data_IF_757617346650
#
_entry.id   IF_757617346650
#
_cell.length_a   1.000
_cell.length_b   1.000
_cell.length_c   1.000
_cell.angle_alpha   90.00
_cell.angle_beta   90.00
_cell.angle_gamma   90.00
#
_symmetry.space_group_name_H-M   'P 1'
#
loop_
_entity.id
_entity.type
_entity.pdbx_description
1 polymer ?
#
# COMPACT_ATOMS: atom_id res chain seq x y z
N UNK A 1 -5.92 -30.89 -19.46
CA UNK A 1 -4.73 -29.87 -19.70
C UNK A 1 -4.74 -28.64 -19.43
N UNK A 2 -4.94 -28.43 -20.79
CA UNK A 2 -4.85 -26.74 -21.25
C UNK A 2 -5.99 -25.71 -21.10
N UNK A 3 -7.55 -26.12 -20.57
CA UNK A 3 -8.56 -25.63 -20.31
C UNK A 3 -7.98 -25.35 -18.67
N UNK A 4 -7.52 -26.62 -18.00
CA UNK A 4 -7.36 -26.06 -15.83
C UNK A 4 -6.32 -25.49 -15.92
N UNK A 5 -5.30 -25.09 -17.07
CA UNK A 5 -4.39 -24.28 -16.79
C UNK A 5 -4.90 -22.59 -17.11
N UNK A 6 -5.71 -22.69 -17.68
CA UNK A 6 -6.26 -21.31 -18.69
C UNK A 6 -6.75 -20.83 -17.03
N UNK A 7 -7.98 -21.45 -16.55
CA UNK A 7 -8.82 -21.18 -15.57
C UNK A 7 -7.80 -21.43 -14.74
N UNK A 8 -6.95 -21.61 -13.76
CA UNK A 8 -5.79 -20.98 -13.04
C UNK A 8 -5.29 -19.64 -12.89
N UNK A 9 -4.95 -19.39 -13.99
CA UNK A 9 -4.43 -18.23 -14.28
C UNK A 9 -5.02 -17.05 -14.43
N UNK A 10 -6.55 -17.42 -14.96
CA UNK A 10 -7.61 -16.45 -14.75
C UNK A 10 -7.76 -16.00 -13.29
N UNK A 11 -7.75 -17.01 -12.50
CA UNK A 11 -7.88 -16.72 -11.02
C UNK A 11 -6.86 -16.19 -10.48
N UNK A 12 -5.46 -16.51 -10.62
CA UNK A 12 -4.01 -16.11 -10.03
C UNK A 12 -4.37 -14.23 -10.28
N UNK A 13 -4.36 -14.21 -11.84
CA UNK A 13 -4.82 -12.61 -12.57
C UNK A 13 -5.69 -11.86 -11.49
N UNK A 14 -6.88 -12.30 -11.11
CA UNK A 14 -7.84 -11.26 -10.50
C UNK A 14 -7.65 -11.23 -8.93
N UNK A 15 -6.64 -12.29 -8.03
CA UNK A 15 -5.96 -12.05 -6.91
C UNK A 15 -5.35 -10.74 -6.84
N UNK A 16 -4.12 -10.89 -7.96
CA UNK A 16 -3.24 -10.45 -8.28
C UNK A 16 -4.12 -8.26 -8.69
N UNK A 17 -5.08 -8.85 -9.14
CA UNK A 17 -5.93 -7.30 -9.32
C UNK A 17 -6.71 -6.90 -7.70
N UNK A 18 -6.78 -7.54 -7.19
CA UNK A 18 -7.23 -7.13 -5.40
C UNK A 18 -5.83 -6.80 -5.34
N UNK A 19 -5.12 -7.21 -5.23
CA UNK A 19 -3.43 -7.12 -4.32
C UNK A 19 -3.22 -5.24 -4.91
N UNK A 20 -3.34 -5.22 -6.01
CA UNK A 20 -3.08 -4.26 -6.72
C UNK A 20 -3.54 -2.74 -6.66
N UNK A 21 -5.23 -3.35 -6.30
CA UNK A 21 -6.18 -2.16 -5.97
C UNK A 21 -5.56 -2.05 -4.53
N UNK A 22 -5.62 -3.13 -3.78
CA UNK A 22 -5.15 -2.62 -1.93
C UNK A 22 -3.72 -1.72 -2.03
N UNK A 23 -2.93 -1.94 -2.44
CA UNK A 23 -1.82 -1.49 -2.48
C UNK A 23 -1.86 0.41 -3.48
N UNK A 24 -2.57 0.26 -4.22
CA UNK A 24 -3.48 1.73 -4.78
C UNK A 24 -4.16 2.58 -4.11
N UNK A 25 -5.31 1.99 -2.84
CA UNK A 25 -5.48 2.58 -1.59
C UNK A 25 -4.81 3.03 -0.49
N UNK A 26 -3.69 2.33 -0.47
CA UNK A 26 -2.72 2.77 0.38
C UNK A 26 -1.78 3.89 0.05
N UNK A 27 -1.27 4.00 -1.24
CA UNK A 27 -0.76 4.95 -1.62
C UNK A 27 -1.74 6.17 -1.70
N UNK A 28 -2.74 6.26 -1.79
CA UNK A 28 -3.63 7.28 -1.66
C UNK A 28 -3.87 8.22 -0.77
N UNK A 29 -3.29 7.06 1.16
CA UNK A 29 -3.26 7.57 2.24
C UNK A 29 -1.35 8.13 2.67
N UNK A 30 -1.00 7.69 2.06
CA UNK A 30 0.47 8.03 2.07
C UNK A 30 1.51 9.38 1.67
N UNK A 31 1.63 9.98 2.10
CA UNK A 31 2.73 11.54 1.73
C UNK A 31 3.65 11.45 0.52
N UNK A 32 3.43 11.58 -0.59
CA UNK A 32 4.07 11.80 -1.42
C UNK A 32 4.61 13.04 -1.47
N UNK A 33 5.73 12.92 -1.80
CA UNK A 33 6.77 14.74 -2.80
C UNK A 33 5.82 14.72 -4.06
N UNK A 34 6.14 13.84 -4.93
CA UNK A 34 4.88 14.06 -6.31
C UNK A 34 4.16 13.42 -6.07
N UNK A 35 2.44 13.98 -6.39
CA UNK A 35 1.45 13.49 -6.44
C UNK A 35 1.57 12.93 -7.69
N UNK A 36 1.75 12.41 -8.92
CA UNK A 36 2.30 12.14 -10.39
C UNK A 36 3.31 10.76 -10.58
N UNK A 37 4.06 10.75 -9.76
CA UNK A 37 4.59 9.31 -9.12
C UNK A 37 4.64 8.45 -8.27
N UNK A 38 4.38 7.41 -8.90
CA UNK A 38 3.57 6.18 -8.06
C UNK A 38 4.82 5.56 -7.53
N UNK A 39 4.68 5.01 -6.16
CA UNK A 39 5.48 4.69 -5.43
C UNK A 39 5.11 3.06 -5.75
N UNK A 40 6.82 2.48 -5.86
CA UNK A 40 6.93 0.78 -6.00
C UNK A 40 6.48 0.36 -4.50
N UNK A 41 5.65 -1.20 -4.69
CA UNK A 41 5.49 -1.90 -3.52
C UNK A 41 5.89 -1.98 -2.53
N UNK A 42 7.29 -2.04 -2.89
CA UNK A 42 8.04 -1.94 -1.55
C UNK A 42 8.52 -0.51 -0.78
N UNK A 43 8.02 0.42 -1.77
CA UNK A 43 8.41 1.84 -1.10
C UNK A 43 7.41 2.45 -0.80
N UNK A 44 6.24 1.49 -0.91
CA UNK A 44 4.78 1.93 -0.51
C UNK A 44 4.88 1.13 0.69
N UNK A 45 5.35 0.34 1.22
CA UNK A 45 5.23 -0.57 2.60
C UNK A 45 6.08 0.54 3.42
N UNK A 46 7.50 0.79 2.73
CA UNK A 46 8.13 1.20 3.72
C UNK A 46 7.36 2.57 4.39
N UNK A 47 7.31 3.59 3.31
CA UNK A 47 6.29 4.54 3.26
C UNK A 47 5.57 4.67 4.89
N UNK A 48 4.57 3.63 4.06
CA UNK A 48 3.21 3.48 5.30
C UNK A 48 4.07 3.14 6.87
N UNK A 49 5.03 2.30 6.81
CA UNK A 49 5.51 1.53 8.38
C UNK A 49 5.85 3.51 8.38
N UNK A 50 6.76 4.08 8.43
CA UNK A 50 7.63 5.71 8.69
C UNK A 50 6.28 6.34 8.59
N UNK A 51 5.98 6.15 7.89
CA UNK A 51 4.51 7.31 8.50
C UNK A 51 3.46 6.84 10.01
N UNK A 52 3.26 5.78 9.70
CA UNK A 52 2.70 5.27 11.03
C UNK A 52 3.50 5.49 11.99
N UNK A 53 4.26 5.38 12.15
CA UNK A 53 5.42 5.78 13.34
C UNK A 53 5.44 7.40 13.48
N UNK A 54 5.26 7.75 12.71
CA UNK A 54 5.51 9.44 12.56
C UNK A 54 4.31 9.94 13.30
N UNK A 55 3.13 9.57 12.91
CA UNK A 55 1.91 10.20 13.43
C UNK A 55 1.51 9.68 15.01
N UNK A 56 2.49 8.62 15.24
CA UNK A 56 2.38 8.07 16.44
C UNK A 56 3.15 8.80 17.47
N UNK A 57 4.28 8.80 17.02
CA UNK A 57 5.18 9.99 17.58
C UNK A 57 4.73 11.47 17.71
N UNK A 58 3.83 11.69 17.08
CA UNK A 58 3.11 13.12 16.85
C UNK A 58 2.09 13.09 18.11
N UNK A 59 1.08 12.10 18.29
CA UNK A 59 0.16 12.20 19.18
C UNK A 59 0.77 12.36 20.65
N UNK A 60 2.08 11.71 20.77
CA UNK A 60 2.43 10.86 22.21
C UNK A 60 3.54 12.66 22.38
N UNK A 61 4.04 13.45 21.46
CA UNK A 61 3.86 14.56 22.10
C UNK A 61 3.01 15.51 21.90
N UNK A 62 2.33 15.63 21.48
CA UNK A 62 1.15 16.13 21.90
C UNK A 62 0.23 16.32 22.91
N UNK A 63 0.38 15.16 23.47
CA UNK A 63 -0.24 14.27 24.72
C UNK A 63 0.50 15.15 26.09
N UNK A 64 2.36 14.78 25.65
CA UNK A 64 3.28 15.65 26.78
C UNK A 64 3.45 16.87 26.64
N UNK A 65 2.16 17.36 26.23
CA UNK A 65 2.39 19.05 25.93
C UNK A 65 0.69 19.37 26.59
N UNK A 66 0.01 18.92 26.92
CA UNK A 66 -1.71 18.78 27.54
C UNK A 66 -1.14 19.10 29.34
#
# INVERSE_FOLDING_TARGET
MKKRRLAANARERRRMNGLNEAFDRLREVIPSLDAEQKLSKFETLQMAQTYISALRDLLERSDMNR
#
